data_IF_450024206146
#
_entry.id   IF_450024206146
#
_cell.length_a   1.000
_cell.length_b   1.000
_cell.length_c   1.000
_cell.angle_alpha   90.00
_cell.angle_beta   90.00
_cell.angle_gamma   90.00
#
_symmetry.space_group_name_H-M   'P 1'
#
loop_
_entity.id
_entity.type
_entity.pdbx_description
1 polymer ?
#
# COMPACT_ATOMS: atom_id res chain seq x y z
N UNK A 1 -14.98 -5.48 -8.55
CA UNK A 1 -14.24 -4.94 -7.29
C UNK A 1 -13.14 -5.08 -7.61
N UNK A 2 -12.60 -3.77 -7.31
CA UNK A 2 -11.17 -3.03 -7.43
C UNK A 2 -10.67 -2.84 -6.34
N UNK A 3 -9.10 -3.10 -5.59
CA UNK A 3 -8.81 -2.76 -4.83
C UNK A 3 -7.50 -2.00 -4.93
N UNK A 4 -7.46 -0.74 -4.15
CA UNK A 4 -6.37 -0.20 -4.55
C UNK A 4 -5.06 -0.16 -3.41
N UNK A 5 -3.87 -0.05 -3.80
CA UNK A 5 -2.59 -0.15 -2.99
C UNK A 5 -2.26 0.89 -2.59
N UNK A 6 -2.19 1.35 -1.38
CA UNK A 6 -1.95 2.79 -0.72
C UNK A 6 -0.60 2.76 0.44
N UNK A 7 0.69 2.95 -0.31
CA UNK A 7 1.87 2.93 0.13
C UNK A 7 1.88 4.32 0.76
N UNK A 8 1.97 4.40 2.13
CA UNK A 8 2.60 5.60 2.63
C UNK A 8 4.12 5.47 3.26
N UNK A 9 5.01 6.39 2.52
CA UNK A 9 6.91 6.61 2.97
C UNK A 9 6.20 7.93 3.07
N UNK A 10 6.86 8.08 4.41
CA UNK A 10 6.69 8.65 5.71
C UNK A 10 7.75 10.19 5.43
N UNK A 11 9.17 9.86 4.43
CA UNK A 11 9.92 10.52 4.29
C UNK A 11 10.93 9.99 2.39
N UNK A 12 11.25 10.80 2.41
CA UNK A 12 12.21 10.90 1.26
C UNK A 12 13.18 9.82 0.89
N UNK A 13 14.45 10.07 2.32
CA UNK A 13 15.17 9.34 2.70
C UNK A 13 14.87 7.33 2.94
N UNK A 14 13.63 7.52 3.28
CA UNK A 14 13.07 6.18 3.81
C UNK A 14 12.91 5.71 2.78
N UNK A 15 12.14 6.52 1.93
CA UNK A 15 11.50 5.85 0.55
C UNK A 15 12.69 5.31 -0.39
N UNK A 16 13.70 5.89 -0.45
CA UNK A 16 15.03 5.57 -0.89
C UNK A 16 15.88 4.47 -0.28
N UNK A 17 15.49 4.30 0.76
CA UNK A 17 16.33 3.39 2.02
C UNK A 17 16.31 2.02 0.45
N UNK A 18 17.95 1.75 0.30
CA UNK A 18 18.11 0.90 -0.08
C UNK A 18 17.76 -0.67 0.95
N UNK A 19 17.24 -1.39 0.02
CA UNK A 19 16.48 -3.40 0.31
C UNK A 19 17.19 -4.01 -0.80
N UNK A 20 18.08 -4.73 -0.85
CA UNK A 20 18.70 -5.70 -1.27
C UNK A 20 18.75 -5.59 -2.99
N UNK A 21 19.72 -3.66 -2.75
CA UNK A 21 20.33 -3.12 -3.35
C UNK A 21 18.84 -2.60 -4.61
N UNK A 22 17.52 -2.23 -3.57
CA UNK A 22 16.75 -1.94 -4.70
C UNK A 22 16.38 -0.84 -3.54
N UNK A 23 15.45 0.99 -4.14
CA UNK A 23 15.01 1.40 -3.23
C UNK A 23 13.25 0.63 -2.62
N UNK A 24 13.49 1.13 -1.11
CA UNK A 24 12.24 0.51 -0.88
C UNK A 24 10.72 0.58 -1.57
N UNK A 25 10.38 1.63 -1.87
CA UNK A 25 9.27 2.20 -2.33
C UNK A 25 9.17 1.19 -3.71
N UNK A 26 10.57 0.92 -4.51
CA UNK A 26 10.00 0.30 -5.72
C UNK A 26 9.78 -0.88 -5.10
N UNK A 27 10.31 -1.89 -4.44
CA UNK A 27 10.41 -3.41 -4.13
C UNK A 27 8.74 -2.96 -3.47
N UNK A 28 8.02 -2.46 -2.27
CA UNK A 28 6.80 -2.51 -1.99
C UNK A 28 6.10 -1.99 -3.13
N UNK A 29 6.33 -1.13 -4.37
CA UNK A 29 5.42 -0.79 -5.63
C UNK A 29 4.99 -2.16 -6.40
N UNK A 30 5.68 -3.06 -6.44
CA UNK A 30 6.28 -4.15 -7.52
C UNK A 30 5.43 -5.02 -6.14
N UNK A 31 5.52 -5.11 -5.12
CA UNK A 31 4.95 -6.48 -4.32
C UNK A 31 3.38 -5.89 -4.34
N UNK A 32 3.18 -4.51 -3.99
CA UNK A 32 1.48 -4.29 -4.13
C UNK A 32 1.04 -4.41 -5.57
N UNK A 33 1.67 -4.35 -6.59
CA UNK A 33 1.16 -4.82 -7.77
C UNK A 33 0.77 -6.23 -8.34
N UNK A 34 1.79 -7.26 -7.82
CA UNK A 34 2.14 -8.39 -7.82
C UNK A 34 1.00 -9.38 -6.69
N UNK A 35 0.46 -8.66 -5.73
CA UNK A 35 -0.29 -9.26 -5.02
C UNK A 35 -2.29 -8.81 -5.70
N UNK A 36 -2.27 -8.27 -6.71
CA UNK A 36 -3.38 -7.86 -7.54
C UNK A 36 -4.05 -6.18 -6.59
N UNK A 37 -3.13 -5.33 -6.06
CA UNK A 37 -3.36 -3.63 -5.40
C UNK A 37 -3.37 -2.79 -6.63
N UNK A 38 -4.66 -2.55 -7.34
CA UNK A 38 -4.49 -1.62 -8.73
C UNK A 38 -5.91 -0.38 -8.33
N UNK A 39 -5.53 0.79 -8.29
CA UNK A 39 -4.02 1.19 -8.45
C UNK A 39 -3.43 1.22 -7.44
N UNK A 40 -2.01 1.09 -7.82
CA UNK A 40 -0.81 1.12 -6.61
C UNK A 40 -0.73 2.84 -6.55
N UNK A 41 -0.72 3.60 -5.49
CA UNK A 41 -0.51 4.99 -5.14
C UNK A 41 0.71 4.90 -4.04
N UNK A 42 1.86 5.49 -4.62
CA UNK A 42 2.62 6.09 -3.24
C UNK A 42 2.76 7.31 -2.71
N UNK A 43 2.16 7.91 -1.41
CA UNK A 43 2.21 9.19 -1.21
C UNK A 43 3.94 9.01 -0.17
N UNK A 44 4.57 10.19 -1.17
CA UNK A 44 5.46 10.86 -0.46
C UNK A 44 5.80 11.96 -1.33
N UNK A 45 6.83 12.82 -0.51
CA UNK A 45 7.26 13.59 -0.95
C UNK A 45 8.46 13.60 -1.55
N UNK A 46 8.59 14.55 -2.69
CA UNK A 46 9.80 13.96 -3.55
C UNK A 46 10.20 16.05 -4.39
N UNK A 47 10.89 16.57 -3.48
CA UNK A 47 11.75 17.42 -3.43
C UNK A 47 12.15 17.48 -4.83
N UNK A 48 13.18 16.05 -5.12
CA UNK A 48 14.00 16.53 -5.91
C UNK A 48 14.21 15.48 -7.32
N UNK A 49 12.91 14.65 -7.38
CA UNK A 49 12.48 13.91 -8.21
C UNK A 49 13.10 12.66 -8.06
N UNK A 50 13.95 12.10 -7.43
CA UNK A 50 14.99 11.44 -6.73
C UNK A 50 13.57 9.85 -6.62
N UNK A 51 12.43 10.25 -5.76
CA UNK A 51 11.69 9.23 -5.68
C UNK A 51 10.88 8.70 -6.51
N UNK A 52 10.21 10.12 -7.82
CA UNK A 52 9.96 9.48 -9.08
C UNK A 52 10.57 8.62 -10.00
N UNK A 53 12.18 9.06 -9.93
CA UNK A 53 13.17 8.22 -10.55
C UNK A 53 13.34 6.74 -9.89
N UNK A 54 13.34 6.25 -8.96
CA UNK A 54 13.35 5.49 -8.26
C UNK A 54 12.22 4.18 -8.73
N UNK A 55 10.66 4.96 -8.92
CA UNK A 55 9.61 4.51 -9.41
C UNK A 55 9.67 3.94 -11.30
N UNK A 56 10.68 4.52 -11.56
CA UNK A 56 10.45 4.74 -12.78
C UNK A 56 10.13 3.41 -13.99
N UNK A 57 8.63 3.34 -14.95
CA UNK A 57 8.85 2.43 -15.10
C UNK A 57 7.88 0.83 -14.28
N UNK A 58 7.13 1.32 -13.34
CA UNK A 58 6.58 0.88 -12.60
C UNK A 58 4.99 1.41 -12.68
N UNK A 59 4.32 -0.12 -12.64
CA UNK A 59 2.84 0.58 -12.39
C UNK A 59 2.27 1.42 -11.43
N UNK A 60 2.36 2.98 -11.02
CA UNK A 60 1.98 3.55 -9.71
C UNK A 60 2.07 4.74 -9.95
N UNK A 61 1.16 5.31 -9.38
CA UNK A 61 1.43 6.89 -9.18
C UNK A 61 1.89 7.09 -7.87
N UNK A 62 2.92 8.53 -8.09
CA UNK A 62 3.45 9.12 -7.18
C UNK A 62 2.48 10.01 -6.39
N UNK A 63 1.78 10.08 -5.81
CA UNK A 63 0.97 11.12 -5.31
C UNK A 63 1.89 12.35 -3.74
N UNK A 64 1.69 13.28 -4.24
CA UNK A 64 2.45 14.45 -3.28
C UNK A 64 1.64 14.43 -1.82
N UNK A 65 2.21 14.31 -0.86
CA UNK A 65 1.58 13.96 0.33
C UNK A 65 0.38 15.38 0.87
N UNK A 66 -0.45 14.95 1.68
CA UNK A 66 -0.91 16.29 2.56
C UNK A 66 0.26 16.77 3.38
N UNK A 67 -0.28 17.90 3.13
CA UNK A 67 0.96 19.15 4.71
C UNK A 67 0.65 18.28 5.81
N UNK A 68 1.83 18.35 6.55
CA UNK A 68 2.60 17.35 7.36
C UNK A 68 1.75 17.35 8.66
N UNK A 69 1.55 18.80 8.89
CA UNK A 69 0.57 19.68 9.99
C UNK A 69 -1.09 18.32 9.81
N UNK A 70 -1.61 18.46 8.97
CA UNK A 70 -2.42 17.18 8.75
C UNK A 70 -2.58 15.98 9.43
N UNK A 71 -1.61 15.42 9.71
CA UNK A 71 -1.05 14.46 10.01
C UNK A 71 -1.43 12.97 9.36
N UNK A 72 -1.37 11.78 10.20
CA UNK A 72 -1.16 10.38 9.61
C UNK A 72 -2.66 9.61 8.81
N UNK A 73 -3.95 10.74 9.50
CA UNK A 73 -5.19 10.02 8.91
C UNK A 73 -4.91 10.70 7.52
N UNK A 74 -4.58 12.04 7.41
CA UNK A 74 -4.82 12.63 5.93
C UNK A 74 -3.85 11.88 4.80
N UNK A 75 -2.89 12.03 5.36
CA UNK A 75 -1.76 10.55 4.22
C UNK A 75 -2.99 9.95 3.73
N UNK A 76 -3.32 8.79 4.49
CA UNK A 76 -4.29 8.19 4.15
C UNK A 76 -5.27 8.11 3.35
N UNK A 77 -6.11 9.45 3.85
CA UNK A 77 -7.18 9.76 2.86
C UNK A 77 -6.43 10.29 1.53
N UNK A 78 -5.39 10.87 1.54
CA UNK A 78 -4.52 11.80 -0.20
C UNK A 78 -4.43 10.29 -0.77
N UNK A 79 -3.97 9.15 -0.06
CA UNK A 79 -3.74 7.92 -0.81
C UNK A 79 -5.04 7.56 -1.73
N UNK A 80 -6.03 7.33 -0.63
CA UNK A 80 -7.21 6.81 -1.39
C UNK A 80 -7.89 7.62 -2.25
N UNK A 81 -8.24 9.06 -1.88
CA UNK A 81 -8.96 10.11 -3.09
C UNK A 81 -8.37 10.16 -4.12
N UNK A 82 -6.57 9.86 -4.01
CA UNK A 82 -5.88 9.55 -5.37
C UNK A 82 -6.41 8.42 -5.73
N UNK A 83 -6.39 7.24 -5.56
CA UNK A 83 -6.56 5.90 -6.51
C UNK A 83 -8.24 6.29 -6.72
N UNK A 84 -8.94 6.41 -5.94
CA UNK A 84 -10.54 6.72 -6.75
C UNK A 84 -10.66 8.04 -7.79
N UNK A 85 -9.72 8.45 -7.91
CA UNK A 85 -9.67 9.86 -9.33
C UNK A 85 -9.42 9.07 -10.15
N UNK A 86 -8.06 8.03 -10.34
CA UNK A 86 -7.68 6.73 -11.27
C UNK A 86 -8.55 5.94 -11.05
N UNK A 87 -9.64 5.35 -10.73
CA UNK A 87 -10.65 4.08 -10.79
C UNK A 87 -11.52 4.93 -10.07
N UNK A 88 -12.58 4.90 -10.52
CA UNK A 88 -13.99 5.39 -9.74
C UNK A 88 -14.02 4.21 -8.73
N UNK A 89 -14.82 2.91 -9.87
CA UNK A 89 -15.10 1.99 -8.80
C UNK A 89 -14.06 1.07 -7.69
N UNK A 90 -12.93 2.03 -7.48
CA UNK A 90 -12.13 1.63 -6.49
C UNK A 90 -13.21 1.41 -4.73
N UNK A 91 -13.36 0.00 -4.56
CA UNK A 91 -14.30 -0.11 -3.47
C UNK A 91 -13.22 -0.43 -2.03
N UNK A 92 -12.12 -0.72 -2.03
CA UNK A 92 -11.31 -0.74 -0.40
C UNK A 92 -9.75 -0.28 -1.08
N UNK A 93 -8.83 0.10 0.01
CA UNK A 93 -7.65 0.39 -0.23
C UNK A 93 -6.81 -0.46 0.82
N UNK A 94 -5.61 -1.23 0.28
CA UNK A 94 -4.51 -1.22 0.95
C UNK A 94 -3.93 -0.70 1.45
N UNK A 95 -3.66 -0.10 2.90
CA UNK A 95 -3.36 0.77 3.41
C UNK A 95 -1.74 0.17 3.72
N UNK A 96 -0.82 0.60 3.27
CA UNK A 96 0.64 -0.27 3.52
C UNK A 96 1.87 1.18 3.84
N UNK A 97 2.08 0.59 5.25
CA UNK A 97 3.04 1.45 5.83
C UNK A 97 4.37 1.37 5.54
N UNK A 98 5.44 2.01 4.73
CA UNK A 98 6.70 1.75 3.96
C UNK A 98 7.36 0.91 5.05
N UNK A 99 7.99 0.87 6.28
CA UNK A 99 8.62 0.22 7.62
C UNK A 99 8.07 -1.12 7.49
N UNK A 100 7.16 -1.50 6.52
CA UNK A 100 6.42 -3.19 6.79
C UNK A 100 7.16 -3.33 5.57
N UNK A 101 8.18 -3.78 5.52
CA UNK A 101 8.94 -3.86 3.94
C UNK A 101 9.09 -5.43 3.66
N UNK A 102 8.70 -6.59 4.39
CA UNK A 102 9.11 -7.77 4.39
C UNK A 102 7.68 -8.39 3.86
N UNK A 103 6.94 -7.67 4.00
CA UNK A 103 5.50 -8.42 3.21
C UNK A 103 5.30 -8.82 2.06
N UNK A 104 4.87 -9.71 1.78
CA UNK A 104 4.48 -11.08 0.69
C UNK A 104 3.91 -10.52 -0.48
N UNK A 105 3.73 -10.59 -2.01
CA UNK A 105 2.83 -10.48 -2.38
C UNK A 105 1.54 -11.41 -2.09
N UNK A 106 1.46 -12.38 -1.99
CA UNK A 106 0.57 -13.24 -1.20
C UNK A 106 -0.44 -12.43 -0.15
N UNK A 107 -0.12 -12.04 0.68
CA UNK A 107 -0.37 -11.37 1.75
C UNK A 107 -1.65 -10.46 1.35
N UNK A 108 -1.18 -9.67 -0.03
CA UNK A 108 -1.91 -8.94 -0.31
C UNK A 108 -3.35 -9.64 -0.99
N UNK A 109 -3.16 -10.42 -2.17
CA UNK A 109 -3.93 -11.36 -2.58
C UNK A 109 -5.14 -12.01 -1.21
N UNK A 110 -4.45 -12.46 -0.43
CA UNK A 110 -5.29 -13.15 0.60
C UNK A 110 -6.14 -12.25 0.78
N UNK A 111 -5.83 -10.57 1.61
CA UNK A 111 -6.66 -9.72 1.64
C UNK A 111 -7.45 -9.31 1.11
N UNK A 112 -7.55 -9.35 -0.24
CA UNK A 112 -8.33 -9.03 -1.40
C UNK A 112 -9.37 -10.11 -1.66
N UNK A 113 -8.86 -11.09 -1.77
CA UNK A 113 -9.83 -12.47 -1.62
C UNK A 113 -10.98 -12.51 -0.70
N UNK A 114 -10.34 -11.99 0.74
CA UNK A 114 -10.99 -12.27 2.02
C UNK A 114 -12.24 -11.06 1.87
N UNK A 115 -11.79 -9.60 1.47
CA UNK A 115 -12.73 -8.71 0.75
C UNK A 115 -13.68 -8.98 -0.46
N UNK A 116 -13.50 -9.64 -1.15
CA UNK A 116 -14.00 -10.32 -2.03
C UNK A 116 -15.22 -11.30 -1.53
N UNK A 117 -15.16 -12.35 -0.45
CA UNK A 117 -15.91 -13.01 0.10
C UNK A 117 -17.03 -11.92 1.10
N UNK A 118 -16.39 -11.13 1.78
CA UNK A 118 -17.02 -9.83 3.29
C UNK A 118 -16.54 -8.58 2.88
N UNK A 119 -17.37 -8.00 1.99
CA UNK A 119 -16.59 -6.10 1.86
C UNK A 119 -17.01 -5.74 3.04
N UNK A 120 -17.43 -6.04 4.04
CA UNK A 120 -18.14 -4.88 5.05
C UNK A 120 -16.65 -5.03 5.79
N UNK A 121 -15.85 -5.63 6.75
CA UNK A 121 -14.93 -5.44 8.03
C UNK A 121 -13.38 -4.90 6.90
N UNK A 122 -13.57 -4.37 7.80
CA UNK A 122 -11.76 -3.61 7.90
C UNK A 122 -11.13 -4.91 8.09
N UNK A 123 -9.99 -5.53 7.33
CA UNK A 123 -9.36 -6.67 7.65
C UNK A 123 -7.70 -6.79 8.09
N UNK A 124 -7.19 -7.22 8.91
CA UNK A 124 -5.83 -6.95 9.36
C UNK A 124 -5.43 -8.15 9.34
N UNK A 125 -4.18 -8.55 8.55
CA UNK A 125 -3.76 -9.72 8.25
C UNK A 125 -2.99 -10.17 9.92
N UNK A 126 -2.96 -11.73 10.40
CA UNK A 126 -2.23 -11.48 11.27
C UNK A 126 -1.07 -12.71 10.85
N UNK A 127 -0.36 -12.92 12.08
CA UNK A 127 0.98 -13.93 11.84
C UNK A 127 0.93 -14.18 13.63
N UNK A 128 0.53 -15.31 13.68
CA UNK A 128 0.61 -16.26 14.92
C UNK A 128 -0.04 -15.55 16.09
N UNK A 129 -1.01 -15.12 15.68
CA UNK A 129 -2.38 -14.78 15.82
C UNK A 129 -2.18 -13.11 16.65
N UNK A 130 -0.88 -12.58 16.16
CA UNK A 130 -0.32 -11.14 16.19
C UNK A 130 -0.79 -9.89 15.30
N UNK A 131 -1.91 -9.35 15.57
CA UNK A 131 -2.28 -8.63 13.77
C UNK A 131 -1.62 -7.79 13.75
N UNK A 132 -1.37 -7.38 12.53
CA UNK A 132 -0.44 -6.35 11.94
C UNK A 132 -0.79 -6.14 10.59
N UNK A 133 0.21 -5.65 10.05
CA UNK A 133 0.07 -4.44 8.31
C UNK A 133 0.56 -5.22 7.19
N UNK A 134 -0.12 -5.02 5.94
CA UNK A 134 -1.21 -3.69 5.44
C UNK A 134 -2.92 -4.52 6.39
N UNK A 135 -3.33 -2.93 5.98
CA UNK A 135 -4.52 -3.67 7.13
C UNK A 135 -5.97 -2.60 4.99
N UNK A 136 -6.32 -3.78 5.40
CA UNK A 136 -7.74 -3.47 3.61
C UNK A 136 -8.57 -2.68 4.89
N UNK A 137 -8.73 -1.69 4.04
CA UNK A 137 -9.69 -0.60 4.73
C UNK A 137 -11.04 -0.58 3.23
N UNK A 138 -12.33 -1.05 3.90
CA UNK A 138 -13.29 -0.65 2.61
C UNK A 138 -13.84 0.82 2.55
N UNK A 139 -13.81 1.32 1.47
CA UNK A 139 -13.75 2.76 1.05
C UNK A 139 -15.48 3.34 2.18
N UNK A 140 -16.32 2.39 2.10
CA UNK A 140 -17.44 2.48 2.80
C UNK A 140 -17.55 3.46 4.28
N UNK A 141 -15.92 2.93 4.68
CA UNK A 141 -15.64 3.87 6.14
C UNK A 141 -15.05 4.69 5.93
N UNK A 142 -14.58 5.50 4.95
CA UNK A 142 -13.67 6.54 4.38
C UNK A 142 -13.91 7.52 5.28
N UNK A 143 -15.73 7.85 5.38
CA UNK A 143 -15.98 8.82 6.19
C UNK A 143 -15.93 8.97 7.95
N UNK A 144 -15.71 7.72 8.15
CA UNK A 144 -15.20 7.48 9.81
C UNK A 144 -13.89 7.71 9.78
N UNK A 145 -12.84 7.47 9.07
CA UNK A 145 -11.82 7.79 9.13
C UNK A 145 -11.65 9.07 8.93
N UNK A 146 -11.96 10.18 8.27
CA UNK A 146 -12.17 11.31 7.94
C UNK A 146 -12.44 11.97 9.00
N UNK A 147 -12.92 11.44 10.03
CA UNK A 147 -13.97 12.02 11.18
C UNK A 147 -12.86 11.43 12.05
N UNK A 148 -11.90 10.91 12.25
CA UNK A 148 -10.17 11.04 13.04
C UNK A 148 -9.91 12.18 13.43
N UNK A 149 -9.11 12.41 14.55
CA UNK A 149 -8.36 13.32 15.19
C UNK A 149 -6.74 13.33 13.93
N UNK A 150 -6.17 14.39 13.59
CA UNK A 150 -5.63 13.89 12.22
C UNK A 150 -4.26 13.98 13.12
N UNK A 151 -4.03 13.81 14.68
CA UNK A 151 -1.97 13.42 14.94
C UNK A 151 -2.38 11.66 15.66
N UNK A 152 -3.45 10.96 15.24
CA UNK A 152 -3.50 9.70 15.39
C UNK A 152 -2.61 8.69 14.66
N UNK A 153 -1.86 7.66 15.40
CA UNK A 153 -0.74 7.02 14.81
C UNK A 153 -1.48 6.00 13.94
N UNK A 154 -1.14 4.84 13.15
CA UNK A 154 -1.81 4.38 12.35
C UNK A 154 -2.51 3.61 13.24
N UNK A 155 -1.50 2.23 14.49
CA UNK A 155 -2.18 1.73 15.00
C UNK A 155 -3.13 2.22 16.09
N UNK A 156 -3.22 3.39 16.49
CA UNK A 156 -4.33 4.06 17.82
C UNK A 156 -5.43 4.22 16.60
N UNK A 157 -5.42 4.78 14.96
CA UNK A 157 -6.06 5.02 13.99
C UNK A 157 -7.31 3.98 14.29
N UNK A 158 -6.81 2.36 13.82
CA UNK A 158 -7.48 1.50 13.52
C UNK A 158 -8.26 1.27 15.27
N UNK A 159 -7.66 1.58 16.49
CA UNK A 159 -8.22 1.36 17.67
C UNK A 159 -9.63 2.28 17.76
N UNK A 160 -9.42 3.18 17.30
CA UNK A 160 -10.62 4.43 16.78
C UNK A 160 -11.46 4.14 16.30
N UNK A 161 -11.19 3.68 15.19
CA UNK A 161 -11.97 3.12 14.33
C UNK A 161 -13.31 2.29 14.80
N UNK A 162 -12.57 0.95 15.37
CA UNK A 162 -13.10 0.21 15.85
C UNK A 162 -13.92 0.07 17.23
N UNK A 163 -13.84 1.39 17.85
CA UNK A 163 -14.53 1.73 18.88
C UNK A 163 -15.42 2.87 17.95
N UNK A 164 -15.08 3.14 16.98
CA UNK A 164 -16.74 4.35 16.29
C UNK A 164 -17.80 2.93 15.58
N UNK A 165 -17.49 2.02 16.03
CA UNK A 165 -18.32 1.22 15.66
C UNK A 165 -17.60 -0.05 14.14
N UNK A 166 -16.70 0.54 13.78
CA UNK A 166 -16.62 -0.20 11.86
C UNK A 166 -15.90 -1.79 12.75
N UNK A 167 -16.92 -2.21 11.88
CA UNK A 167 -16.04 -4.20 12.14
C UNK A 167 -15.07 -4.18 11.78
N UNK A 168 -13.98 -5.51 12.32
CA UNK A 168 -13.23 -5.63 12.09
C UNK A 168 -12.83 -7.35 11.95
N UNK A 169 -12.02 -7.76 10.71
CA UNK A 169 -11.72 -9.25 10.97
C UNK A 169 -10.36 -9.66 10.80
N UNK A 170 -9.49 -10.34 11.44
CA UNK A 170 -8.41 -10.56 11.41
C UNK A 170 -8.66 -11.86 10.46
N UNK A 171 -7.52 -12.13 9.76
CA UNK A 171 -7.18 -12.99 8.74
C UNK A 171 -5.39 -13.42 9.30
N UNK A 172 -5.80 -14.71 9.72
CA UNK A 172 -4.10 -15.53 9.72
C UNK A 172 -3.59 -15.69 8.18
N UNK A 173 -2.69 -14.88 7.97
CA UNK A 173 -1.44 -15.30 6.75
C UNK A 173 -0.80 -16.19 6.84
N UNK A 174 0.18 -16.80 7.52
CA UNK A 174 1.52 -17.10 8.05
C UNK A 174 2.48 -16.02 7.22
N UNK A 175 2.10 -14.89 7.13
CA UNK A 175 3.62 -13.95 6.84
C UNK A 175 4.50 -12.94 7.92
N UNK A 176 5.36 -13.48 8.81
CA UNK A 176 6.12 -12.50 9.32
C UNK A 176 6.25 -11.39 9.18
N UNK A 177 6.46 -10.80 7.71
CA UNK A 177 6.37 -9.79 7.00
C UNK A 177 5.04 -8.65 7.62
N UNK A 178 3.93 -9.27 8.63
CA UNK A 178 2.96 -8.68 8.83
C UNK A 178 3.09 -7.45 9.92
N UNK A 179 3.88 -8.59 10.64
CA UNK A 179 4.46 -7.60 12.26
C UNK A 179 6.00 -7.57 12.57
N UNK A 180 6.42 -7.97 11.55
CA UNK A 180 8.40 -7.23 11.60
C UNK A 180 7.98 -6.23 10.91
N UNK A 181 9.20 -5.15 11.17
CA UNK A 181 9.20 -3.80 10.27
C UNK A 181 10.76 -3.91 9.77
N UNK A 182 11.09 -2.87 9.11
CA UNK A 182 12.30 -2.26 9.29
C UNK A 182 13.54 -2.32 10.19
N UNK A 183 13.25 -2.75 11.44
CA UNK A 183 13.57 -2.61 12.54
C UNK A 183 14.12 -4.19 13.05
N UNK A 184 13.67 -5.11 12.11
CA UNK A 184 13.81 -6.76 12.15
C UNK A 184 14.84 -6.75 10.78
N UNK A 185 16.01 -7.42 10.56
CA UNK A 185 16.99 -8.04 9.61
C UNK A 185 16.14 -9.23 9.26
N UNK A 186 16.03 -9.26 7.59
CA UNK A 186 15.22 -10.02 6.87
C UNK A 186 16.22 -11.22 7.31
N UNK A 187 16.92 -11.86 7.42
CA UNK A 187 17.40 -13.33 7.87
C UNK A 187 17.10 -13.86 9.37
N UNK A 188 16.82 -12.48 10.30
CA UNK A 188 15.89 -12.39 11.65
C UNK A 188 14.42 -13.08 11.59
N UNK A 189 14.11 -12.94 10.36
CA UNK A 189 12.51 -13.30 10.46
C UNK A 189 12.21 -14.62 10.16
N UNK A 190 10.79 -15.39 11.19
CA UNK A 190 10.16 -15.93 11.37
C UNK A 190 10.28 -16.67 9.50
N UNK A 191 10.20 -18.29 9.55
CA UNK A 191 9.68 -18.77 8.09
C UNK A 191 8.56 -18.49 7.99
N UNK A 192 8.22 -18.26 7.07
CA UNK A 192 7.04 -18.16 6.27
C UNK A 192 6.16 -19.43 5.80
N UNK A 193 5.04 -19.12 5.91
CA UNK A 193 4.14 -20.21 6.50
C UNK A 193 2.32 -20.06 5.71
N UNK A 194 3.03 -18.55 5.16
CA UNK A 194 1.49 -18.35 3.92
C UNK A 194 1.39 -18.86 2.54
N UNK A 195 0.68 -18.44 2.14
CA UNK A 195 0.35 -18.97 0.73
C UNK A 195 1.39 -19.12 -0.39
N UNK A 196 2.38 -20.51 -0.59
CA UNK A 196 3.14 -20.34 -1.93
C UNK A 196 2.75 -19.70 -3.09
N UNK A 197 3.87 -19.03 -3.39
CA UNK A 197 4.12 -18.34 -5.07
C UNK A 197 3.30 -19.22 -5.58
N UNK A 198 2.74 -18.28 -6.55
CA UNK A 198 2.22 -19.57 -7.59
C UNK A 198 3.71 -19.90 -8.40
N UNK A 199 3.28 -21.18 -9.36
CA UNK A 199 4.33 -22.14 -9.52
C UNK A 199 4.92 -21.55 -11.03
N UNK A 200 3.56 -20.45 -11.76
CA UNK A 200 4.56 -20.15 -12.72
C UNK A 200 4.79 -18.26 -12.42
N UNK A 201 5.67 -17.72 -11.43
CA UNK A 201 5.87 -16.74 -10.64
C UNK A 201 4.73 -15.96 -11.17
N UNK A 202 4.71 -14.57 -10.41
CA UNK A 202 4.00 -13.53 -11.14
C UNK A 202 4.53 -13.13 -12.96
N UNK A 203 4.86 -13.83 -13.51
CA UNK A 203 5.41 -13.35 -14.60
C UNK A 203 3.81 -12.99 -15.68
N UNK A 204 4.25 -11.77 -15.17
CA UNK A 204 3.28 -11.10 -16.30
C UNK A 204 3.25 -11.31 -17.68
N UNK A 205 2.16 -12.02 -17.91
CA UNK A 205 1.97 -12.11 -19.30
C UNK A 205 1.96 -10.96 -20.30
N UNK A 206 1.53 -9.70 -19.56
CA UNK A 206 1.03 -8.55 -20.08
C UNK A 206 2.37 -7.59 -20.51
N UNK A 207 3.80 -8.02 -19.54
CA UNK A 207 4.92 -7.77 -19.44
C UNK A 207 5.82 -7.97 -20.45
N UNK A 208 5.65 -9.37 -21.40
CA UNK A 208 6.62 -10.13 -21.55
C UNK A 208 6.73 -9.54 -23.39
N UNK A 209 5.49 -9.38 -23.40
CA UNK A 209 5.12 -9.37 -24.83
C UNK A 209 5.37 -7.82 -25.49
N UNK A 210 5.54 -6.90 -24.35
CA UNK A 210 5.89 -5.26 -24.34
C UNK A 210 7.65 -4.74 -24.46
N UNK A 211 8.21 -6.09 -24.26
CA UNK A 211 9.39 -5.98 -24.11
C UNK A 211 10.37 -6.07 -25.32
N UNK A 212 9.25 -6.43 -26.52
CA UNK A 212 10.03 -6.95 -28.01
C UNK A 212 9.72 -6.16 -28.64
N UNK A 213 8.95 -4.78 -28.74
CA UNK A 213 9.02 -3.32 -29.32
C UNK A 213 9.64 -2.75 -28.86
N UNK A 214 10.77 -2.79 -28.54
CA UNK A 214 11.93 -1.74 -27.40
C UNK A 214 12.06 -0.75 -28.76
N UNK A 215 11.49 0.47 -29.31
CA UNK A 215 11.85 1.16 -29.73
C UNK A 215 12.34 1.98 -28.63
N UNK A 216 14.01 3.11 -28.50
CA UNK A 216 14.64 3.36 -27.22
C UNK A 216 14.31 4.75 -26.74
N UNK A 217 12.51 4.51 -26.16
CA UNK A 217 11.96 5.68 -25.81
C UNK A 217 11.91 5.51 -24.00
N UNK A 218 12.40 6.58 -23.77
CA UNK A 218 12.47 5.83 -22.03
C UNK A 218 11.25 5.45 -21.44
N UNK A 219 10.62 4.71 -20.82
CA UNK A 219 9.62 3.99 -20.00
C UNK A 219 8.98 5.57 -19.17
N UNK A 220 7.84 5.60 -19.22
CA UNK A 220 7.47 6.93 -18.59
C UNK A 220 7.39 6.86 -17.13
N UNK A 221 7.28 7.84 -16.55
CA UNK A 221 7.95 7.78 -14.95
C UNK A 221 6.91 7.70 -14.46
N UNK A 222 6.48 7.36 -13.06
CA UNK A 222 5.29 7.50 -12.30
C UNK A 222 4.26 8.90 -12.76
N UNK A 223 2.85 8.77 -13.07
CA UNK A 223 2.30 9.52 -12.77
C UNK A 223 2.25 10.25 -11.46
N UNK A 224 2.18 12.06 -11.69
CA UNK A 224 2.49 12.46 -10.67
C UNK A 224 0.24 13.64 -9.82
N UNK A 225 0.16 12.92 -8.89
CA UNK A 225 -0.81 13.50 -8.39
C UNK A 225 -0.47 14.75 -7.78
N UNK A 226 -0.39 16.19 -7.94
CA UNK A 226 -0.42 17.21 -7.03
C UNK A 226 -1.52 17.07 -5.85
N UNK A 227 -0.96 17.97 -4.43
CA UNK A 227 -1.76 18.00 -3.76
C UNK A 227 -2.82 18.90 -4.01
N UNK A 228 -3.99 18.89 -3.99
CA UNK A 228 -5.22 20.17 -4.04
C UNK A 228 -5.94 19.99 -2.80
N UNK A 229 -6.31 20.91 -2.15
CA UNK A 229 -7.24 21.33 -0.76
C UNK A 229 -8.40 20.89 -1.61
N UNK A 230 -9.26 20.31 -0.25
CA UNK A 230 -10.61 19.99 -0.78
C UNK A 230 -11.52 21.03 -0.42
N UNK A 231 -12.32 21.22 -1.94
CA UNK A 231 -13.43 22.51 -1.75
C UNK A 231 -13.65 22.95 -0.33
N UNK A 232 -13.80 23.73 0.46
CA UNK A 232 -13.97 24.74 1.71
C UNK A 232 -15.59 24.20 1.54
N UNK A 233 -15.88 23.92 2.51
CA UNK A 233 -17.64 23.79 3.19
C UNK A 233 -18.09 24.90 3.25
#
# INVERSE_FOLDING_TARGET
MTVAAIILAASPEGALRAIDSRPLVRRLAEAAWSGGGVPVVVVAADPDGAVAAALAGAQVTLAEPAPREAGPVAQICRGIDVARGLVTETEAAVVWPARMAWVDPETLTSLIEAHGTDPEPVIRPAFEGTPGWPVLLPVAHLEALRALRPDRMPDELLDDLAAAGVPFRTLEVGDPGTTHDLATEREDLPPYAGPPEPASGHAHEWGSVAAETADDAPLPGPTIAPWEPAPGR
#
